data_IF_475451559746
#
_entry.id   IF_475451559746
#
_cell.length_a   1.000
_cell.length_b   1.000
_cell.length_c   1.000
_cell.angle_alpha   90.00
_cell.angle_beta   90.00
_cell.angle_gamma   90.00
#
_symmetry.space_group_name_H-M   'P 1'
#
loop_
_entity.id
_entity.type
_entity.pdbx_description
1 polymer ?
#
# COMPACT_ATOMS: atom_id res chain seq x y z
N UNK A 1 -10.57 -62.68 -9.75
CA UNK A 1 -11.71 -61.84 -10.44
C UNK A 1 -11.61 -60.78 -9.47
N UNK A 2 -11.13 -61.29 -8.43
CA UNK A 2 -11.71 -60.03 -6.94
C UNK A 2 -10.69 -59.20 -6.78
N UNK A 3 -9.65 -59.31 -6.85
CA UNK A 3 -8.39 -58.18 -6.43
C UNK A 3 -8.39 -56.86 -7.50
N UNK A 4 -8.24 -57.67 -8.87
CA UNK A 4 -8.38 -56.65 -9.93
C UNK A 4 -10.10 -55.61 -9.52
N UNK A 5 -11.48 -55.92 -9.38
CA UNK A 5 -12.00 -55.10 -9.14
C UNK A 5 -11.94 -54.34 -7.71
N UNK A 6 -11.36 -54.97 -6.66
CA UNK A 6 -11.16 -54.33 -5.90
C UNK A 6 -9.80 -53.02 -5.72
N UNK A 7 -8.82 -53.06 -6.81
CA UNK A 7 -7.89 -52.38 -6.81
C UNK A 7 -8.61 -51.22 -7.73
N UNK A 8 -9.35 -51.63 -9.11
CA UNK A 8 -10.22 -50.93 -9.44
C UNK A 8 -10.54 -49.49 -9.18
N UNK A 9 -11.99 -50.43 -7.78
CA UNK A 9 -12.77 -49.48 -7.20
C UNK A 9 -12.27 -48.92 -6.17
N UNK A 10 -10.89 -48.87 -5.72
CA UNK A 10 -10.03 -47.99 -4.75
C UNK A 10 -9.43 -47.08 -5.85
N UNK A 11 -8.91 -47.08 -6.89
CA UNK A 11 -8.43 -46.30 -7.88
C UNK A 11 -9.58 -45.38 -8.24
N UNK A 12 -10.90 -45.54 -8.76
CA UNK A 12 -12.08 -44.67 -8.55
C UNK A 12 -12.10 -43.85 -7.40
N UNK A 13 -12.47 -43.99 -6.36
CA UNK A 13 -12.42 -43.72 -5.07
C UNK A 13 -11.18 -42.46 -4.78
N UNK A 14 -9.85 -42.94 -5.03
CA UNK A 14 -8.72 -41.68 -5.00
C UNK A 14 -9.13 -41.02 -5.79
N UNK A 15 -10.02 -40.70 -7.12
CA UNK A 15 -10.30 -39.93 -8.09
C UNK A 15 -11.16 -39.11 -7.80
N UNK A 16 -12.13 -39.42 -7.39
CA UNK A 16 -13.22 -38.67 -6.73
C UNK A 16 -13.04 -38.06 -5.01
N UNK A 17 -11.53 -37.82 -4.88
CA UNK A 17 -11.17 -36.92 -3.92
C UNK A 17 -10.59 -35.71 -4.91
N UNK A 18 -11.96 -35.16 -5.43
CA UNK A 18 -11.01 -33.67 -5.92
C UNK A 18 -10.87 -32.68 -4.78
N UNK A 19 -10.10 -32.35 -4.13
CA UNK A 19 -9.82 -31.32 -3.26
C UNK A 19 -11.01 -29.89 -3.79
N UNK A 20 -12.29 -30.27 -3.08
CA UNK A 20 -13.02 -28.81 -3.35
C UNK A 20 -11.78 -27.78 -2.36
N UNK A 21 -12.24 -26.74 -2.94
CA UNK A 21 -11.61 -25.31 -2.35
C UNK A 21 -12.46 -25.00 -1.10
N UNK A 22 -11.93 -25.38 0.10
CA UNK A 22 -12.58 -25.18 1.31
C UNK A 22 -13.40 -23.76 1.07
N UNK A 23 -14.78 -23.60 0.92
CA UNK A 23 -15.45 -22.31 0.83
C UNK A 23 -15.85 -21.35 1.76
N UNK A 24 -14.69 -21.53 2.75
CA UNK A 24 -14.75 -20.82 4.34
C UNK A 24 -13.46 -19.85 4.25
N UNK A 25 -12.43 -19.72 3.26
CA UNK A 25 -11.48 -18.76 3.20
C UNK A 25 -12.03 -17.64 2.75
N UNK A 26 -11.92 -16.71 3.75
CA UNK A 26 -12.22 -15.19 3.22
C UNK A 26 -11.17 -15.05 2.58
N UNK A 27 -10.88 -15.30 1.38
CA UNK A 27 -9.99 -14.39 0.03
C UNK A 27 -10.37 -13.15 0.08
N UNK A 28 -9.85 -12.40 1.30
CA UNK A 28 -9.42 -10.54 1.36
C UNK A 28 -8.41 -10.54 0.18
N UNK A 29 -8.66 -10.42 -1.14
CA UNK A 29 -8.23 -9.97 -2.56
C UNK A 29 -7.72 -8.33 -2.09
N UNK A 30 -6.10 -8.30 -1.80
CA UNK A 30 -5.71 -7.01 -1.87
C UNK A 30 -5.98 -5.85 -3.29
N UNK A 31 -5.86 -5.31 -2.70
CA UNK A 31 -5.65 -4.24 -3.86
C UNK A 31 -4.47 -4.58 -5.08
N UNK A 32 -4.64 -4.49 -6.16
CA UNK A 32 -3.79 -4.37 -7.34
C UNK A 32 -2.94 -2.86 -7.39
N UNK A 33 -2.33 -2.35 -6.63
CA UNK A 33 -1.72 -1.01 -6.77
C UNK A 33 -0.57 -1.17 -7.38
N UNK A 34 0.05 -2.11 -8.53
CA UNK A 34 0.91 -1.52 -9.39
C UNK A 34 0.07 -0.49 -10.36
N UNK A 35 1.23 -0.45 -11.63
CA UNK A 35 0.43 0.46 -12.54
C UNK A 35 1.64 0.59 -13.94
N UNK A 36 1.38 1.80 -14.93
CA UNK A 36 2.08 1.63 -15.49
C UNK A 36 3.30 2.72 -15.10
N UNK A 37 4.67 2.43 -15.84
CA UNK A 37 6.08 2.71 -15.46
C UNK A 37 5.68 4.51 -16.03
N UNK A 38 6.17 5.03 -15.37
CA UNK A 38 6.33 6.66 -15.16
C UNK A 38 7.44 7.11 -15.84
N UNK A 39 7.43 8.68 -16.04
CA UNK A 39 8.27 9.51 -16.79
C UNK A 39 8.33 10.73 -15.81
N UNK A 40 7.44 11.04 -14.90
CA UNK A 40 8.01 12.06 -13.71
C UNK A 40 7.31 13.35 -14.55
N UNK A 41 6.31 13.33 -15.54
CA UNK A 41 6.03 14.28 -16.14
C UNK A 41 4.55 13.86 -16.20
N UNK A 42 3.90 12.99 -15.90
CA UNK A 42 2.55 12.52 -15.38
C UNK A 42 2.11 13.13 -14.03
N UNK A 43 0.89 13.86 -13.98
CA UNK A 43 0.32 14.36 -12.52
C UNK A 43 0.10 13.54 -11.92
N UNK A 44 0.34 13.44 -10.08
CA UNK A 44 0.79 13.19 -8.90
C UNK A 44 1.88 12.05 -8.71
N UNK A 45 2.85 11.92 -9.96
CA UNK A 45 3.77 10.91 -9.82
C UNK A 45 4.74 11.68 -9.09
N UNK A 46 5.11 12.61 -9.13
CA UNK A 46 6.27 13.66 -8.41
C UNK A 46 5.12 15.03 -7.48
N UNK A 47 5.55 15.07 -6.66
CA UNK A 47 5.02 16.11 -5.88
C UNK A 47 4.51 17.78 -6.16
N UNK A 48 5.16 18.01 -7.00
CA UNK A 48 4.77 19.12 -8.36
C UNK A 48 5.80 18.90 -8.95
N UNK A 49 4.49 19.61 -10.32
CA UNK A 49 5.40 19.61 -11.47
C UNK A 49 6.44 20.29 -11.46
N UNK A 50 7.46 19.67 -12.47
CA UNK A 50 8.56 20.49 -12.88
C UNK A 50 8.94 20.84 -14.05
N UNK A 51 8.66 22.90 -14.61
CA UNK A 51 8.32 22.79 -15.90
C UNK A 51 9.94 23.14 -16.60
N UNK A 52 10.27 22.62 -17.69
CA UNK A 52 11.16 22.89 -18.46
C UNK A 52 12.58 22.26 -17.60
N UNK A 53 12.07 20.82 -17.43
CA UNK A 53 12.94 19.92 -16.32
C UNK A 53 12.62 18.82 -17.55
N UNK A 54 14.83 18.52 -18.05
CA UNK A 54 15.46 17.48 -18.77
C UNK A 54 14.23 15.84 -18.58
N UNK A 55 14.30 15.01 -19.68
CA UNK A 55 14.29 13.48 -18.60
C UNK A 55 15.01 13.26 -17.90
N UNK A 56 16.03 13.74 -17.88
CA UNK A 56 17.00 12.93 -16.79
C UNK A 56 16.50 13.82 -15.53
N UNK A 57 16.22 14.75 -15.46
CA UNK A 57 15.73 15.81 -13.93
C UNK A 57 14.50 15.10 -14.10
N UNK A 58 13.81 14.87 -14.39
CA UNK A 58 12.70 14.25 -14.34
C UNK A 58 12.74 13.07 -13.77
N UNK A 59 13.13 11.95 -14.63
CA UNK A 59 13.91 10.66 -13.48
C UNK A 59 14.32 10.60 -12.14
N UNK A 60 15.39 11.60 -12.00
CA UNK A 60 15.56 12.26 -10.72
C UNK A 60 15.05 12.93 -9.77
N UNK A 61 13.91 13.25 -10.30
CA UNK A 61 12.97 13.87 -9.55
C UNK A 61 11.82 12.37 -8.90
N UNK A 62 11.71 11.41 -9.50
CA UNK A 62 11.03 10.71 -9.28
C UNK A 62 12.05 9.40 -8.53
N UNK A 63 13.52 9.29 -8.61
CA UNK A 63 13.69 8.77 -7.74
C UNK A 63 13.92 9.10 -6.68
N UNK A 64 14.65 10.24 -6.29
CA UNK A 64 13.96 11.35 -5.29
C UNK A 64 12.99 11.22 -4.21
N UNK A 65 11.77 11.09 -5.40
CA UNK A 65 10.54 11.27 -4.32
C UNK A 65 9.91 9.57 -4.23
N UNK A 66 10.74 8.56 -4.66
CA UNK A 66 10.25 7.15 -3.88
C UNK A 66 11.13 7.12 -2.81
N UNK A 67 13.32 7.39 -3.02
CA UNK A 67 13.52 6.99 -2.06
C UNK A 67 13.01 8.37 -0.43
N UNK A 68 12.43 9.47 -0.60
CA UNK A 68 11.48 10.09 0.50
C UNK A 68 10.26 8.90 1.18
N UNK A 69 9.51 8.30 -0.05
CA UNK A 69 8.20 7.74 0.53
C UNK A 69 9.10 6.48 1.02
N UNK A 70 10.01 5.46 0.56
CA UNK A 70 10.71 5.12 1.67
C UNK A 70 11.19 5.06 3.02
N UNK A 71 11.77 6.70 3.09
CA UNK A 71 12.09 7.06 4.40
C UNK A 71 11.20 7.42 5.15
N UNK A 72 10.12 8.12 4.81
CA UNK A 72 9.00 7.93 5.60
C UNK A 72 8.06 6.84 5.96
N UNK A 73 8.61 5.30 5.33
CA UNK A 73 8.29 4.03 6.19
C UNK A 73 9.01 3.39 6.46
N UNK A 74 9.80 3.52 6.38
CA UNK A 74 11.07 3.37 7.82
C UNK A 74 10.93 3.84 9.00
N UNK A 75 9.77 4.65 9.21
CA UNK A 75 10.02 5.29 10.05
C UNK A 75 8.36 4.84 10.47
N UNK A 76 7.29 5.62 9.34
CA UNK A 76 5.39 4.76 10.14
C UNK A 76 5.60 3.29 10.31
N UNK A 77 6.21 2.43 9.58
CA UNK A 77 5.88 1.28 9.43
C UNK A 77 6.49 -0.02 10.13
N UNK A 78 7.31 0.49 11.46
CA UNK A 78 7.54 -0.40 12.29
C UNK A 78 6.99 -1.04 13.15
N UNK A 79 5.64 -1.16 13.65
CA UNK A 79 4.44 -1.83 13.41
C UNK A 79 4.07 -3.27 13.02
N UNK A 80 5.01 -3.30 11.97
CA UNK A 80 5.12 -5.00 11.58
C UNK A 80 6.52 -4.82 11.45
N UNK A 81 7.21 -5.54 11.78
CA UNK A 81 8.60 -6.07 11.52
C UNK A 81 9.05 -6.94 10.08
N UNK A 82 7.92 -7.52 10.17
CA UNK A 82 8.15 -8.65 8.94
C UNK A 82 8.12 -7.73 7.38
N UNK A 83 7.67 -6.61 7.54
CA UNK A 83 7.91 -5.51 6.11
C UNK A 83 9.47 -4.85 5.79
N UNK A 84 10.41 -5.36 6.53
CA UNK A 84 12.17 -4.75 6.70
C UNK A 84 12.08 -3.60 6.44
N UNK A 85 10.79 -2.42 6.35
CA UNK A 85 11.14 -1.31 5.93
C UNK A 85 12.46 -0.41 6.24
N UNK A 86 12.80 -0.29 7.70
CA UNK A 86 14.20 0.10 8.20
C UNK A 86 15.51 -0.12 7.76
N UNK A 87 15.72 -2.10 7.86
CA UNK A 87 16.41 -2.38 7.34
C UNK A 87 16.56 -2.45 5.73
N UNK A 88 15.45 -2.65 4.73
CA UNK A 88 15.61 -2.50 3.43
C UNK A 88 15.89 -1.19 2.71
N UNK A 89 15.46 -0.01 4.03
CA UNK A 89 15.82 1.14 3.61
C UNK A 89 17.43 1.77 3.49
N UNK A 90 18.14 1.38 4.78
CA UNK A 90 19.37 1.45 4.82
C UNK A 90 20.24 0.61 3.93
N UNK A 91 19.73 -0.68 3.32
CA UNK A 91 20.85 -1.11 2.52
C UNK A 91 20.13 -0.68 1.38
N UNK A 92 19.29 0.47 0.92
CA UNK A 92 19.30 0.96 -0.44
C UNK A 92 20.26 2.07 -0.69
N UNK A 93 20.41 2.62 1.15
CA UNK A 93 21.19 4.10 1.18
C UNK A 93 22.71 3.65 0.85
N UNK A 94 22.92 2.71 1.30
CA UNK A 94 24.37 2.19 0.73
C UNK A 94 24.74 1.76 -0.10
N UNK A 95 24.02 0.71 -0.52
CA UNK A 95 24.32 -0.08 -2.20
C UNK A 95 24.31 1.04 -3.63
N UNK A 96 23.10 2.26 -2.93
CA UNK A 96 23.08 3.18 -4.12
C UNK A 96 23.40 4.59 -3.80
N UNK A 97 23.87 4.82 -2.84
CA UNK A 97 24.74 6.02 -2.56
C UNK A 97 24.91 7.22 -3.34
N UNK A 98 25.83 6.39 -4.54
CA UNK A 98 26.12 7.10 -5.53
C UNK A 98 25.32 8.19 -6.43
N UNK A 99 24.24 6.84 -6.58
CA UNK A 99 22.64 6.99 -7.79
C UNK A 99 22.10 8.22 -6.91
N UNK A 100 21.48 8.45 -5.63
CA UNK A 100 21.21 9.20 -5.10
C UNK A 100 21.73 10.17 -5.04
N UNK A 101 23.29 10.41 -4.64
CA UNK A 101 23.85 11.85 -4.84
C UNK A 101 23.27 12.56 -6.90
N UNK A 102 23.66 12.02 -7.32
CA UNK A 102 23.51 12.49 -8.98
C UNK A 102 22.10 12.48 -8.78
N UNK A 103 21.34 11.89 -8.52
CA UNK A 103 19.86 12.21 -8.51
C UNK A 103 19.68 13.66 -7.94
N UNK A 104 20.11 14.00 -6.60
CA UNK A 104 19.92 15.06 -5.87
C UNK A 104 20.54 15.96 -6.75
N UNK A 105 22.05 15.90 -6.93
CA UNK A 105 22.16 17.04 -8.08
C UNK A 105 22.31 17.69 -9.14
N UNK A 106 21.54 16.41 -9.92
CA UNK A 106 20.56 16.91 -11.28
C UNK A 106 19.41 17.70 -10.79
N UNK A 107 18.75 17.47 -9.79
CA UNK A 107 16.96 18.53 -9.23
C UNK A 107 17.74 19.69 -8.52
N UNK A 108 18.99 19.34 -8.00
CA UNK A 108 19.54 20.88 -7.21
C UNK A 108 19.52 21.63 -8.54
N UNK A 109 20.32 21.14 -9.64
CA UNK A 109 20.88 21.69 -10.70
C UNK A 109 20.04 22.21 -11.65
N UNK A 110 18.54 21.75 -11.47
CA UNK A 110 17.22 22.04 -12.03
C UNK A 110 16.97 23.54 -11.37
N UNK A 111 16.50 23.23 -9.90
CA UNK A 111 16.07 24.84 -9.12
C UNK A 111 17.35 25.64 -9.39
N UNK A 112 18.59 25.92 -9.42
CA UNK A 112 19.29 26.96 -9.75
C UNK A 112 19.25 27.47 -10.89
N UNK A 113 18.88 26.37 -12.45
CA UNK A 113 18.75 27.20 -13.30
C UNK A 113 17.32 27.67 -14.05
N UNK A 114 16.27 27.24 -12.80
CA UNK A 114 14.47 27.78 -13.10
C UNK A 114 14.59 28.66 -11.83
N UNK A 115 14.85 28.51 -10.46
CA UNK A 115 14.36 29.14 -9.65
C UNK A 115 15.54 30.63 -8.89
N UNK A 116 16.58 30.22 -9.82
CA UNK A 116 17.68 31.70 -9.83
C UNK A 116 18.73 30.79 -9.03
N UNK A 117 19.68 31.43 -9.10
CA UNK A 117 21.01 30.58 -8.60
C UNK A 117 21.34 31.33 -7.43
N UNK A 118 21.65 30.43 -6.23
CA UNK A 118 22.44 30.52 -5.03
C UNK A 118 20.78 30.34 -3.67
N UNK A 119 21.27 31.10 -3.31
CA UNK A 119 19.99 30.91 -2.28
C UNK A 119 18.66 30.66 -2.35
N UNK A 120 18.21 31.78 -3.92
CA UNK A 120 16.85 31.08 -4.33
C UNK A 120 16.82 29.74 -4.86
N UNK A 121 17.29 29.73 -5.77
CA UNK A 121 17.18 27.86 -5.81
C UNK A 121 17.42 26.94 -4.77
N UNK A 122 18.07 27.24 -3.95
CA UNK A 122 18.33 26.65 -2.92
C UNK A 122 16.95 26.46 -2.33
N UNK A 123 16.07 27.51 -1.76
CA UNK A 123 15.10 27.56 -0.88
C UNK A 123 14.14 26.57 -1.65
N UNK A 124 14.19 26.90 -2.85
CA UNK A 124 13.31 26.44 -4.05
C UNK A 124 13.23 24.65 -3.76
N UNK A 125 14.74 24.15 -3.93
CA UNK A 125 14.78 22.44 -3.58
C UNK A 125 14.64 22.86 -1.96
N UNK A 126 14.63 23.11 -1.12
CA UNK A 126 14.47 22.77 0.46
C UNK A 126 12.62 22.67 0.55
N UNK A 127 11.87 24.09 -0.24
CA UNK A 127 10.53 23.41 -0.35
C UNK A 127 9.97 22.50 -1.05
N UNK A 128 10.73 21.64 -2.05
CA UNK A 128 10.14 20.72 -2.85
C UNK A 128 10.31 19.76 -1.71
N UNK A 129 11.54 19.25 -1.33
CA UNK A 129 12.28 17.83 -0.43
C UNK A 129 11.15 18.36 0.63
N UNK A 130 10.64 19.22 1.23
CA UNK A 130 9.89 19.21 2.10
C UNK A 130 8.12 19.18 1.70
N UNK A 131 7.78 19.37 0.49
CA UNK A 131 6.74 18.95 -0.02
C UNK A 131 6.63 17.05 -0.28
N UNK A 132 7.70 16.81 -1.14
CA UNK A 132 7.74 15.50 -1.26
C UNK A 132 7.77 14.73 -0.08
N UNK A 133 8.46 14.95 1.35
CA UNK A 133 7.80 14.18 2.50
C UNK A 133 6.22 14.41 3.08
N UNK A 134 5.89 15.66 2.64
CA UNK A 134 4.25 15.89 3.30
C UNK A 134 3.68 14.93 2.67
N UNK A 135 3.67 14.66 1.38
CA UNK A 135 3.17 14.50 0.31
C UNK A 135 2.74 12.99 0.60
N UNK A 136 3.75 11.53 1.33
CA UNK A 136 3.57 10.96 1.96
C UNK A 136 2.90 10.41 3.10
N UNK A 137 2.77 11.62 3.85
CA UNK A 137 1.96 11.54 5.24
C UNK A 137 0.88 11.09 5.12
N UNK A 138 -0.13 10.10 5.08
CA UNK A 138 -1.23 9.26 4.75
C UNK A 138 -1.53 8.54 5.87
N UNK A 139 -2.32 8.85 7.28
CA UNK A 139 -2.73 8.23 8.66
C UNK A 139 -3.84 7.33 8.13
N UNK A 140 -5.00 7.96 6.78
CA UNK A 140 -6.04 7.21 6.22
C UNK A 140 -5.79 5.70 5.64
N UNK A 141 -4.45 5.92 4.83
CA UNK A 141 -3.91 4.65 4.26
C UNK A 141 -2.93 4.03 4.57
N UNK A 142 -2.61 3.88 5.89
CA UNK A 142 -0.90 3.80 6.21
C UNK A 142 -1.12 2.22 6.07
N UNK A 143 -1.82 1.40 6.48
CA UNK A 143 -1.68 0.21 6.12
C UNK A 143 -1.27 -0.35 4.60
N UNK A 144 -1.55 0.35 4.05
CA UNK A 144 -1.42 -0.09 2.17
C UNK A 144 -0.42 0.48 1.91
N UNK A 145 -0.05 1.93 2.31
CA UNK A 145 1.12 2.47 2.60
C UNK A 145 2.59 1.75 3.02
N UNK A 146 2.56 1.09 4.27
CA UNK A 146 3.37 0.33 4.30
C UNK A 146 3.92 -1.24 3.58
N UNK A 147 2.34 -1.70 3.36
CA UNK A 147 2.67 -3.18 2.97
C UNK A 147 3.28 -2.63 1.27
N UNK A 148 2.92 -1.86 0.71
CA UNK A 148 3.97 -1.08 -0.52
C UNK A 148 4.88 -1.05 -0.37
N UNK A 149 5.10 -0.39 0.41
CA UNK A 149 6.37 0.35 0.66
C UNK A 149 7.61 -0.76 1.40
N UNK A 150 6.96 -1.70 2.02
CA UNK A 150 8.09 -3.05 2.52
C UNK A 150 8.07 -3.83 0.96
N UNK A 151 7.13 -3.94 0.40
CA UNK A 151 7.38 -4.79 -0.79
C UNK A 151 8.17 -3.68 -2.19
N UNK A 152 8.28 -2.63 -2.18
CA UNK A 152 9.24 -1.73 -3.04
C UNK A 152 10.27 -1.73 -2.25
N UNK A 153 10.78 -2.05 -0.98
CA UNK A 153 11.97 -1.66 -0.26
C UNK A 153 12.60 -2.58 -0.13
N UNK A 154 11.98 -4.03 -0.15
CA UNK A 154 12.46 -5.02 -0.45
C UNK A 154 13.35 -5.60 -1.83
N UNK A 155 12.55 -5.00 -2.70
CA UNK A 155 12.52 -5.06 -3.96
C UNK A 155 13.95 -4.66 -4.55
N UNK A 156 14.15 -3.27 -4.38
CA UNK A 156 14.63 -2.29 -4.04
C UNK A 156 16.53 -3.29 -3.83
N UNK A 157 16.16 -3.48 -2.74
CA UNK A 157 18.01 -4.68 -2.27
C UNK A 157 18.29 -5.01 -2.96
N UNK A 158 17.57 -5.94 -4.28
CA UNK A 158 18.26 -6.29 -5.19
C UNK A 158 18.31 -5.92 -6.52
N UNK A 159 18.07 -4.58 -6.39
CA UNK A 159 18.54 -3.97 -7.88
C UNK A 159 20.09 -3.67 -8.32
N UNK A 160 20.36 -4.22 -9.65
CA UNK A 160 21.95 -3.64 -9.57
C UNK A 160 22.09 -2.49 -9.54
N UNK A 161 23.30 -1.93 -9.68
CA UNK A 161 23.64 -0.48 -8.85
C UNK A 161 24.12 -0.21 -10.61
N UNK A 162 23.34 1.48 -10.66
CA UNK A 162 22.85 1.86 -12.37
C UNK A 162 21.93 1.62 -12.03
N UNK A 163 20.74 1.34 -11.90
CA UNK A 163 19.33 1.00 -12.42
C UNK A 163 18.42 1.42 -11.69
N UNK A 164 18.69 2.20 -10.53
CA UNK A 164 17.78 2.55 -9.69
C UNK A 164 16.98 3.81 -10.26
N UNK A 165 17.06 4.29 -11.03
CA UNK A 165 16.20 5.42 -11.47
C UNK A 165 15.39 4.71 -12.28
N UNK A 166 15.61 3.89 -13.11
CA UNK A 166 14.42 3.17 -14.14
C UNK A 166 13.58 2.09 -13.40
N UNK A 167 14.38 1.75 -11.74
CA UNK A 167 13.21 0.92 -11.04
C UNK A 167 12.45 1.92 -9.76
N UNK A 168 13.12 3.08 -9.86
CA UNK A 168 11.86 4.32 -9.59
C UNK A 168 10.98 4.29 -10.52
N UNK A 169 11.20 4.51 -11.78
CA UNK A 169 10.31 4.61 -13.01
C UNK A 169 9.18 3.50 -12.97
N UNK A 170 9.29 2.14 -12.37
CA UNK A 170 8.71 1.10 -12.80
C UNK A 170 7.89 1.60 -11.44
N UNK A 171 8.46 1.69 -9.98
CA UNK A 171 7.70 1.50 -8.90
C UNK A 171 6.84 2.74 -8.25
N UNK A 172 7.42 3.72 -9.06
CA UNK A 172 6.43 4.77 -8.12
C UNK A 172 5.01 4.97 -8.26
N UNK A 173 4.73 4.55 -9.54
CA UNK A 173 2.77 3.91 -9.97
C UNK A 173 2.06 3.68 -8.41
N UNK A 174 3.06 2.51 -8.22
CA UNK A 174 2.87 1.51 -6.73
C UNK A 174 2.44 2.29 -5.85
N UNK A 175 3.88 3.24 -5.49
CA UNK A 175 3.86 3.84 -3.87
C UNK A 175 2.72 5.28 -4.22
N UNK A 176 2.80 5.76 -5.22
CA UNK A 176 1.48 6.75 -4.96
C UNK A 176 0.28 6.23 -5.03
N UNK A 177 -0.35 5.37 -5.98
CA UNK A 177 -1.83 4.10 -5.47
C UNK A 177 -1.53 3.85 -4.19
N UNK A 178 -0.95 3.25 -3.53
CA UNK A 178 -0.89 3.14 -1.64
C UNK A 178 -1.45 4.11 -1.28
N UNK A 179 -0.97 5.53 -1.32
CA UNK A 179 -1.71 6.55 -0.66
C UNK A 179 -3.22 6.73 -0.38
N UNK A 180 -3.95 5.72 -1.34
CA UNK A 180 -5.44 6.03 -1.24
C UNK A 180 -6.04 5.15 -0.49
N UNK A 181 -6.96 5.42 0.64
CA UNK A 181 -7.62 4.33 1.56
C UNK A 181 -8.46 3.57 0.69
N UNK A 182 -7.83 1.90 0.40
CA UNK A 182 -8.89 0.70 -0.39
C UNK A 182 -9.41 0.01 0.81
N UNK A 183 -10.64 -0.67 0.54
CA UNK A 183 -10.87 -1.99 1.25
C UNK A 183 -10.50 -3.00 0.81
N UNK A 184 -10.76 -4.01 0.75
CA UNK A 184 -10.61 -5.54 -0.07
C UNK A 184 -11.42 -5.03 -1.11
N UNK A 185 -11.12 -6.07 -2.23
CA UNK A 185 -11.51 -6.00 -3.82
C UNK A 185 -12.67 -6.43 -3.85
N UNK A 186 -13.15 -7.36 -3.21
CA UNK A 186 -14.22 -8.19 -3.71
C UNK A 186 -15.66 -7.27 -2.54
N UNK A 187 -14.89 -6.71 -1.37
CA UNK A 187 -16.35 -5.86 -0.99
C UNK A 187 -16.20 -4.82 -0.74
N UNK A 188 -17.11 -4.15 -1.22
CA UNK A 188 -17.19 -2.82 -1.92
C UNK A 188 -17.17 -1.80 -0.39
N UNK A 189 -16.73 -1.21 -0.25
CA UNK A 189 -16.72 0.09 1.02
C UNK A 189 -17.96 0.11 1.78
N UNK A 190 -18.79 -0.21 1.24
CA UNK A 190 -20.27 -0.75 1.58
C UNK A 190 -20.39 -1.49 2.96
N UNK A 191 -19.72 -1.42 3.70
CA UNK A 191 -20.06 -1.81 5.25
C UNK A 191 -21.41 -1.15 4.75
N UNK A 192 -22.58 -1.93 3.71
CA UNK A 192 -23.77 -0.99 4.03
C UNK A 192 -24.60 -1.00 5.32
N UNK A 193 -24.53 0.40 5.90
CA UNK A 193 -25.01 1.11 6.91
C UNK A 193 -25.25 -0.06 7.98
N UNK A 194 -24.26 -0.82 9.00
CA UNK A 194 -24.15 -1.31 9.93
C UNK A 194 -26.00 -0.87 10.66
N UNK A 195 -26.77 -1.32 10.25
CA UNK A 195 -27.68 -0.98 10.81
C UNK A 195 -27.80 -1.32 12.24
N UNK A 196 -27.92 -0.14 12.87
CA UNK A 196 -27.42 -0.01 14.44
C UNK A 196 -28.85 -1.50 15.16
N UNK A 197 -27.52 -2.92 15.31
CA UNK A 197 -28.24 -3.90 15.34
C UNK A 197 -28.65 -3.36 16.83
N UNK A 198 -30.37 -3.38 16.53
CA UNK A 198 -30.95 -2.93 18.16
C UNK A 198 -31.14 -3.70 19.42
N UNK A 199 -29.93 -3.81 19.50
CA UNK A 199 -29.24 -4.88 20.71
C UNK A 199 -30.52 -5.23 21.85
N UNK A 200 -30.98 -6.17 21.66
CA UNK A 200 -32.65 -6.16 22.84
C UNK A 200 -31.90 -6.22 24.02
N UNK A 201 -32.31 -5.52 24.94
CA UNK A 201 -31.76 -5.42 26.42
C UNK A 201 -32.58 -6.06 26.89
N UNK A 202 -32.47 -7.71 26.94
CA UNK A 202 -32.88 -8.59 27.73
C UNK A 202 -32.71 -8.65 29.05
N UNK A 203 -31.46 -8.20 29.57
CA UNK A 203 -31.03 -7.47 30.68
C UNK A 203 -31.83 -6.85 31.38
N UNK A 204 -32.91 -5.68 31.10
CA UNK A 204 -33.72 -4.78 31.42
C UNK A 204 -34.50 -5.54 32.13
N UNK A 205 -34.71 -5.51 33.22
CA UNK A 205 -35.97 -5.91 33.97
C UNK A 205 -37.38 -5.48 33.82
N UNK A 206 -37.26 -4.13 33.04
CA UNK A 206 -38.60 -3.30 32.93
C UNK A 206 -39.18 -3.79 31.88
N UNK A 207 -38.65 -4.75 30.89
CA UNK A 207 -39.04 -5.25 29.44
C UNK A 207 -39.71 -6.72 30.17
N UNK A 208 -39.61 -7.25 31.16
CA UNK A 208 -39.89 -7.90 31.64
C UNK A 208 -41.08 -8.81 32.97
N UNK A 209 -42.39 -8.71 32.55
CA UNK A 209 -43.48 -8.67 33.37
C UNK A 209 -43.51 -10.20 33.93
N UNK A 210 -43.87 -10.79 34.55
CA UNK A 210 -44.18 -12.17 34.93
C UNK A 210 -43.62 -13.50 34.00
N UNK A 211 -42.15 -13.18 33.49
CA UNK A 211 -41.49 -13.95 32.64
C UNK A 211 -42.21 -13.64 31.03
N UNK A 212 -42.82 -13.01 30.75
CA UNK A 212 -43.53 -12.11 29.33
C UNK A 212 -42.61 -11.16 29.12
N UNK A 213 -42.27 -11.35 27.65
CA UNK A 213 -41.57 -9.45 26.94
C UNK A 213 -42.77 -8.84 26.81
N UNK A 214 -42.41 -7.57 27.50
CA UNK A 214 -43.39 -6.18 27.27
C UNK A 214 -43.35 -5.91 26.06
N UNK A 215 -43.73 -6.14 24.80
CA UNK A 215 -43.61 -5.61 23.39
C UNK A 215 -43.83 -3.99 23.36
N UNK A 216 -44.95 -3.35 23.67
CA UNK A 216 -45.68 -2.11 24.04
C UNK A 216 -44.08 -0.96 25.17
N UNK A 217 -43.15 -1.64 25.76
CA UNK A 217 -42.27 -0.92 26.42
C UNK A 217 -40.52 -0.88 25.33
N UNK A 218 -40.70 -2.15 24.90
CA UNK A 218 -39.24 -2.69 24.60
C UNK A 218 -39.46 -2.62 22.68
N UNK A 219 -40.19 -2.70 22.74
CA UNK A 219 -40.83 -3.38 21.32
C UNK A 219 -40.85 -4.42 20.80
N UNK A 220 -41.15 -4.82 19.36
CA UNK A 220 -40.96 -6.60 18.65
C UNK A 220 -40.09 -7.58 19.69
N UNK A 221 -40.70 -8.46 19.95
CA UNK A 221 -39.74 -9.93 20.60
C UNK A 221 -39.12 -10.17 19.61
N UNK A 222 -37.61 -10.08 19.42
CA UNK A 222 -36.50 -11.12 18.15
C UNK A 222 -37.32 -11.96 18.44
N UNK A 223 -37.73 -12.71 17.10
CA UNK A 223 -37.60 -14.19 16.61
C UNK A 223 -36.58 -14.82 16.33
#
# INVERSE_FOLDING_TARGET
MSVVRILAAAAAATLSIAATPASAQFFLKPLDLDGARVTGAEPGVTTQALPGATPEELRAAVLWNLRAGLNVAALQCQFEPTLLALSSYNALLFNHADELKKSYDLIAGYFQRTAGKGRAGQTALDQFGTRVYSSFSTVSAQLGFCQAAGEIGQEAVFIPRGYLGEFAELRMRKMRNSLTAYSEQQFTRNLGYVRPVRLYQFENRKCWRKGVWQTKRCGAFPI
#
